data_IF_064475700678
#
_entry.id   IF_064475700678
#
_cell.length_a   1.000
_cell.length_b   1.000
_cell.length_c   1.000
_cell.angle_alpha   90.00
_cell.angle_beta   90.00
_cell.angle_gamma   90.00
#
_symmetry.space_group_name_H-M   'P 1'
#
loop_
_entity.id
_entity.type
_entity.pdbx_description
1 polymer ?
#
# COMPACT_ATOMS: atom_id res chain seq x y z
N UNK A 1 4.04 4.36 -2.43
CA UNK A 1 4.07 5.81 -1.21
C UNK A 1 4.93 6.84 -1.68
N UNK A 2 6.67 6.68 -2.05
CA UNK A 2 7.39 7.43 -2.20
C UNK A 2 7.23 8.55 -3.58
N UNK A 3 6.29 7.74 -4.98
CA UNK A 3 6.47 8.04 -6.08
C UNK A 3 4.71 8.88 -6.00
N UNK A 4 4.15 8.79 -5.06
CA UNK A 4 2.63 9.35 -5.07
C UNK A 4 2.67 9.67 -3.77
N UNK A 5 3.09 10.93 -3.73
CA UNK A 5 3.19 12.19 -2.29
C UNK A 5 4.46 11.81 -1.62
N UNK A 6 4.73 10.58 -1.02
CA UNK A 6 6.11 10.63 -0.26
C UNK A 6 6.97 11.57 -0.25
N UNK A 7 7.70 11.83 -1.16
CA UNK A 7 8.81 12.57 -1.19
C UNK A 7 8.65 14.02 -0.95
N UNK A 8 6.91 14.68 -0.99
CA UNK A 8 6.64 15.95 -0.71
C UNK A 8 6.67 15.76 1.38
N UNK A 9 6.71 15.00 2.08
CA UNK A 9 6.82 14.66 3.21
C UNK A 9 8.00 15.17 4.14
N UNK A 10 7.76 16.00 5.38
CA UNK A 10 8.86 16.12 5.86
C UNK A 10 9.64 14.87 6.66
N UNK A 11 10.97 14.71 6.66
CA UNK A 11 11.28 13.57 7.71
C UNK A 11 10.40 13.25 8.47
N UNK A 12 10.01 13.47 9.78
CA UNK A 12 9.34 13.69 10.74
C UNK A 12 8.36 12.65 10.09
N UNK A 13 7.50 13.04 9.24
CA UNK A 13 6.05 12.31 8.44
C UNK A 13 6.98 11.14 8.15
N UNK A 14 8.26 11.22 7.07
CA UNK A 14 8.36 9.97 6.54
C UNK A 14 8.97 8.64 7.23
N UNK A 15 9.31 9.03 8.83
CA UNK A 15 9.52 8.49 10.14
C UNK A 15 8.16 8.20 10.31
N UNK A 16 7.28 8.64 10.70
CA UNK A 16 6.18 8.27 11.00
C UNK A 16 5.12 7.27 9.95
N UNK A 17 4.85 7.72 8.82
CA UNK A 17 4.18 6.52 7.38
C UNK A 17 5.11 5.55 7.80
N UNK A 18 6.40 4.96 7.63
CA UNK A 18 7.12 4.12 7.97
C UNK A 18 7.01 3.43 9.04
N UNK A 19 6.64 4.09 10.64
CA UNK A 19 6.85 3.13 11.72
C UNK A 19 4.82 2.72 11.58
N UNK A 20 4.08 3.31 11.04
CA UNK A 20 2.96 3.39 11.11
C UNK A 20 2.07 1.72 11.47
N UNK A 21 1.69 1.47 12.16
CA UNK A 21 1.10 -0.04 11.97
C UNK A 21 0.35 -0.24 10.94
N UNK A 22 -0.75 0.55 10.50
CA UNK A 22 -1.43 0.13 9.31
C UNK A 22 -0.23 -0.08 7.85
N UNK A 23 1.10 0.01 8.09
CA UNK A 23 2.12 0.16 6.94
C UNK A 23 2.85 -0.46 7.30
N UNK A 24 2.45 -1.54 8.29
CA UNK A 24 3.15 -2.54 8.12
C UNK A 24 2.59 -3.83 8.20
N UNK A 25 3.63 -4.86 7.22
CA UNK A 25 2.97 -6.34 7.40
C UNK A 25 4.64 -7.28 7.26
N UNK A 26 4.89 -8.13 8.49
CA UNK A 26 5.28 -9.21 8.29
C UNK A 26 5.70 -9.70 7.14
N UNK A 27 6.56 -10.09 6.48
CA UNK A 27 6.48 -10.69 4.98
C UNK A 27 8.55 -11.24 4.96
N UNK A 28 8.05 -12.47 3.68
CA UNK A 28 9.61 -12.71 3.71
C UNK A 28 10.74 -11.27 2.88
N UNK A 29 11.82 -11.22 3.12
CA UNK A 29 12.78 -11.07 2.53
C UNK A 29 12.82 -10.74 0.77
N UNK A 30 12.70 -11.89 0.41
CA UNK A 30 12.71 -11.84 -0.96
C UNK A 30 11.40 -10.93 -1.22
N UNK A 31 10.17 -10.98 -0.95
CA UNK A 31 8.48 -10.69 -0.97
C UNK A 31 9.30 -9.05 -0.81
N UNK A 32 9.80 -8.57 0.01
CA UNK A 32 9.95 -7.03 0.40
C UNK A 32 10.97 -6.36 -0.74
N UNK A 33 12.00 -7.22 -1.20
CA UNK A 33 13.10 -6.72 -2.23
C UNK A 33 12.17 -6.62 -3.58
N UNK A 34 11.51 -7.69 -4.14
CA UNK A 34 10.94 -7.65 -5.12
C UNK A 34 9.67 -6.59 -5.37
N UNK A 35 8.95 -5.74 -4.49
CA UNK A 35 8.48 -4.76 -3.92
C UNK A 35 8.76 -3.64 -4.31
N UNK A 36 10.28 -3.35 -3.21
CA UNK A 36 11.50 -2.20 -3.16
C UNK A 36 9.89 -0.81 -3.04
N UNK A 37 10.22 0.05 -4.44
CA UNK A 37 9.70 1.58 -4.08
C UNK A 37 8.63 1.21 -5.38
N UNK A 38 8.27 0.24 -5.51
CA UNK A 38 6.90 0.25 -6.61
C UNK A 38 6.04 0.75 -5.80
N UNK A 39 4.35 1.08 -7.02
CA UNK A 39 3.64 0.86 -6.42
C UNK A 39 2.66 0.08 -6.43
N UNK A 40 1.02 -0.31 -6.56
CA UNK A 40 0.66 -1.12 -6.80
C UNK A 40 -0.04 -1.74 -7.81
N UNK A 41 0.26 -0.63 -8.80
CA UNK A 41 -0.05 -1.04 -10.24
C UNK A 41 1.41 -2.03 -11.04
N UNK A 42 2.43 -1.47 -10.48
CA UNK A 42 3.47 -2.60 -10.94
C UNK A 42 4.00 -3.87 -10.35
N UNK A 43 3.57 -3.62 -8.76
CA UNK A 43 3.89 -5.20 -8.18
C UNK A 43 2.73 -4.98 -6.96
N UNK A 44 2.38 -6.77 -6.55
CA UNK A 44 1.50 -7.27 -6.11
C UNK A 44 1.50 -8.22 -5.28
N UNK A 45 1.18 -8.46 -4.24
CA UNK A 45 1.41 -9.74 -3.64
C UNK A 45 1.01 -11.09 -4.33
N UNK A 46 1.74 -11.76 -4.60
CA UNK A 46 1.04 -13.11 -4.95
C UNK A 46 0.19 -13.88 -4.64
N UNK A 47 0.50 -13.96 -2.99
CA UNK A 47 -0.69 -14.48 -1.99
C UNK A 47 -2.27 -14.04 -2.49
N UNK A 48 -2.84 -14.12 -2.92
CA UNK A 48 -4.39 -13.50 -3.08
C UNK A 48 -5.44 -13.13 -1.76
N UNK A 49 -4.99 -13.58 -0.96
CA UNK A 49 -6.07 -13.95 0.16
C UNK A 49 -5.03 -12.98 1.20
N UNK A 50 -4.20 -12.05 0.68
CA UNK A 50 -4.01 -11.31 1.35
C UNK A 50 -4.68 -9.58 0.49
N UNK A 51 -5.20 -10.11 -0.46
CA UNK A 51 -5.39 -8.51 -1.73
C UNK A 51 -6.08 -7.69 -0.84
N UNK A 52 -6.92 -8.05 -0.38
CA UNK A 52 -8.37 -6.91 0.07
C UNK A 52 -7.46 -6.03 1.31
N UNK A 53 -7.09 -6.78 2.50
CA UNK A 53 -6.06 -5.96 3.71
C UNK A 53 -5.01 -5.47 3.16
N UNK A 54 -4.64 -5.67 2.10
CA UNK A 54 -3.22 -4.72 1.69
C UNK A 54 -4.00 -4.08 0.73
N UNK A 55 -4.53 -3.86 0.34
CA UNK A 55 -5.81 -2.62 -0.97
C UNK A 55 -5.93 -1.53 0.28
N UNK A 56 -6.53 -2.43 1.56
CA UNK A 56 -7.70 -1.60 2.32
C UNK A 56 -6.12 -0.53 3.72
N UNK A 57 -5.25 -1.59 3.82
CA UNK A 57 -3.78 -0.62 4.34
C UNK A 57 -3.38 0.56 3.11
N UNK A 58 -3.23 0.20 1.83
CA UNK A 58 -2.66 1.55 1.19
C UNK A 58 -3.31 2.34 1.05
N UNK A 59 -4.76 1.68 0.95
CA UNK A 59 -5.69 3.38 0.99
C UNK A 59 -6.00 4.07 2.26
N UNK A 60 -5.93 3.40 3.57
CA UNK A 60 -5.66 4.17 4.82
C UNK A 60 -4.48 5.02 4.79
N UNK A 61 -3.80 4.37 4.76
CA UNK A 61 -1.91 4.62 4.86
C UNK A 61 -2.26 5.98 3.93
N UNK A 62 -2.79 6.15 2.13
CA UNK A 62 -2.55 6.79 1.75
C UNK A 62 -3.38 8.45 1.85
N UNK A 63 -4.41 8.05 2.06
CA UNK A 63 -5.35 8.81 3.19
C UNK A 63 -4.92 9.66 4.07
N UNK A 64 -4.51 8.76 5.26
CA UNK A 64 -3.86 9.55 6.05
C UNK A 64 -2.89 10.49 5.99
N UNK A 65 -1.99 10.37 5.05
CA UNK A 65 -0.74 10.88 4.97
C UNK A 65 -0.55 12.11 4.41
N UNK A 66 -2.12 12.19 3.37
CA UNK A 66 -1.98 13.14 2.30
C UNK A 66 -1.58 12.59 0.79
N UNK A 67 -1.74 11.33 0.77
CA UNK A 67 -0.87 10.63 -0.48
C UNK A 67 -1.96 10.57 -1.51
N UNK A 68 -1.28 10.73 -3.15
CA UNK A 68 -2.21 10.28 -3.81
C UNK A 68 -2.31 8.92 -4.49
N UNK A 69 -3.42 9.01 -5.71
CA UNK A 69 -3.49 7.56 -5.66
C UNK A 69 -3.48 7.63 -7.79
N UNK A 70 -2.47 6.83 -8.39
CA UNK A 70 -2.77 6.74 -9.81
C UNK A 70 -3.87 6.68 -10.70
N UNK A 71 -4.32 7.26 -11.54
CA UNK A 71 -5.29 5.89 -12.37
C UNK A 71 -5.47 4.37 -12.39
N UNK A 72 -3.66 4.28 -12.82
CA UNK A 72 -3.67 2.49 -13.03
C UNK A 72 -3.37 2.07 -11.11
N UNK A 73 -2.78 2.71 -10.30
CA UNK A 73 -3.01 2.52 -8.90
C UNK A 73 -4.13 2.16 -8.52
N UNK A 74 -5.51 3.08 -8.55
CA UNK A 74 -6.79 2.94 -8.27
C UNK A 74 -7.35 1.74 -9.02
N UNK A 75 -7.31 1.15 -10.42
CA UNK A 75 -7.89 0.12 -11.17
C UNK A 75 -7.10 -1.00 -10.13
N UNK A 76 -6.07 -1.19 -10.22
CA UNK A 76 -5.71 -2.46 -9.06
C UNK A 76 -6.06 -2.43 -7.64
N UNK A 77 -6.11 -1.12 -7.11
CA UNK A 77 -6.66 -1.02 -5.60
C UNK A 77 -8.41 -1.66 -5.82
N UNK A 78 -8.89 -1.01 -6.40
CA UNK A 78 -10.43 -1.37 -6.43
C UNK A 78 -10.79 -3.10 -7.21
N UNK A 79 -9.58 -3.46 -7.87
CA UNK A 79 -9.89 -5.19 -8.09
C UNK A 79 -9.38 -5.90 -6.72
N UNK A 80 -8.48 -5.31 -6.11
CA UNK A 80 -8.44 -6.46 -5.14
C UNK A 80 -8.65 -6.25 -3.71
N UNK A 81 -9.68 -5.01 -3.62
CA UNK A 81 -10.52 -4.71 -2.35
C UNK A 81 -11.94 -5.47 -2.73
N UNK A 82 -12.38 -5.29 -4.27
CA UNK A 82 -13.50 -6.59 -4.57
C UNK A 82 -13.17 -7.88 -3.78
N UNK A 83 -11.97 -8.19 -3.25
CA UNK A 83 -11.66 -9.34 -3.12
C UNK A 83 -11.66 -9.39 -1.55
N UNK A 84 -12.39 -8.41 -0.76
CA UNK A 84 -13.15 -8.57 0.51
C UNK A 84 -13.96 -9.39 1.18
N UNK A 85 -14.24 -10.29 2.10
CA UNK A 85 -15.09 -10.76 2.30
C UNK A 85 -16.35 -9.81 2.75
N UNK A 86 -17.56 -10.38 1.96
CA UNK A 86 -19.01 -9.48 1.84
C UNK A 86 -18.77 -9.61 3.80
N UNK A 87 -19.18 -8.74 4.33
CA UNK A 87 -19.18 -8.75 6.02
C UNK A 87 -19.98 -9.66 6.84
N UNK A 88 -19.00 -10.16 7.75
CA UNK A 88 -19.37 -10.45 8.99
C UNK A 88 -19.38 -8.96 9.82
#
# INVERSE_FOLDING_TARGET
MWATGGYQLSDAQRVAIANDPINLIAVRGSDNRAKGSKDVSEWVPQNKSIHCGYAASQVQVKSKYGLWVTPAEKEVLSKMLDTCPAGV
#
